data_IF_668317520755
#
_entry.id   IF_668317520755
#
_cell.length_a   1.000
_cell.length_b   1.000
_cell.length_c   1.000
_cell.angle_alpha   90.00
_cell.angle_beta   90.00
_cell.angle_gamma   90.00
#
_symmetry.space_group_name_H-M   'P 1'
#
loop_
_entity.id
_entity.type
_entity.pdbx_description
1 polymer ?
#
# COMPACT_ATOMS: atom_id res chain seq x y z
N UNK A 1 -28.50 9.65 16.25
CA UNK A 1 -29.39 8.81 15.58
C UNK A 1 -27.94 7.97 14.96
N UNK A 2 -28.41 6.64 14.82
CA UNK A 2 -27.35 5.59 14.17
C UNK A 2 -27.59 6.35 12.91
N UNK A 3 -26.66 7.14 12.34
CA UNK A 3 -26.44 7.59 10.70
C UNK A 3 -26.35 6.83 9.90
N UNK A 4 -27.08 5.99 9.36
CA UNK A 4 -26.65 4.38 8.58
C UNK A 4 -25.89 4.91 7.57
N UNK A 5 -24.78 3.99 7.81
CA UNK A 5 -23.28 4.40 6.79
C UNK A 5 -24.14 3.76 5.33
N UNK A 6 -23.30 4.18 4.35
CA UNK A 6 -23.44 3.72 3.11
C UNK A 6 -23.04 2.44 2.97
N UNK A 7 -23.79 1.55 2.01
CA UNK A 7 -23.31 0.28 1.48
C UNK A 7 -21.66 -0.10 0.40
N UNK A 8 -21.03 -0.32 0.70
CA UNK A 8 -19.80 -0.58 0.10
C UNK A 8 -19.84 -0.31 -1.45
N UNK A 9 -21.23 -1.20 -2.05
CA UNK A 9 -21.38 -0.82 -3.21
C UNK A 9 -21.83 0.64 -3.92
N UNK A 10 -22.55 1.28 -3.06
CA UNK A 10 -22.71 2.53 -3.35
C UNK A 10 -21.67 3.66 -3.56
N UNK A 11 -20.65 3.60 -2.50
CA UNK A 11 -19.47 3.80 -2.31
C UNK A 11 -18.23 3.59 -3.46
N UNK A 12 -18.19 2.33 -4.01
CA UNK A 12 -17.57 1.80 -5.07
C UNK A 12 -18.09 2.56 -6.15
N UNK A 13 -19.27 2.56 -6.43
CA UNK A 13 -19.74 3.00 -7.68
C UNK A 13 -19.76 4.16 -8.06
N UNK A 14 -19.57 5.50 -6.96
CA UNK A 14 -19.23 6.20 -6.47
C UNK A 14 -18.34 6.75 -7.12
N UNK A 15 -16.77 6.04 -6.68
CA UNK A 15 -15.93 6.84 -6.63
C UNK A 15 -14.94 5.87 -8.02
N UNK A 16 -15.86 4.92 -8.42
CA UNK A 16 -15.52 4.18 -9.25
C UNK A 16 -16.15 4.88 -10.92
N UNK A 17 -17.32 5.46 -10.47
CA UNK A 17 -17.90 6.04 -11.49
C UNK A 17 -17.37 7.39 -12.04
N UNK A 18 -17.18 8.28 -11.33
CA UNK A 18 -15.97 9.14 -11.49
C UNK A 18 -15.09 9.00 -12.23
N UNK A 19 -13.93 7.77 -11.98
CA UNK A 19 -13.08 7.84 -12.38
C UNK A 19 -13.04 7.60 -13.96
N UNK A 20 -14.02 6.20 -14.14
CA UNK A 20 -14.64 5.96 -15.50
C UNK A 20 -15.14 7.25 -16.33
N UNK A 21 -16.22 8.06 -16.02
CA UNK A 21 -16.41 9.27 -16.67
C UNK A 21 -15.59 10.15 -17.36
N UNK A 22 -14.04 9.94 -16.60
CA UNK A 22 -12.64 10.99 -16.72
C UNK A 22 -12.06 9.83 -17.64
N UNK A 23 -11.98 8.91 -18.00
CA UNK A 23 -10.94 7.59 -18.79
C UNK A 23 -11.88 7.39 -19.78
N UNK A 24 -10.63 7.24 -20.85
CA UNK A 24 -10.79 6.61 -22.14
C UNK A 24 -9.38 5.51 -22.64
N UNK A 25 -10.12 4.38 -23.40
CA UNK A 25 -9.25 3.66 -23.49
C UNK A 25 -8.44 2.37 -22.60
N UNK A 26 -7.33 2.70 -22.54
CA UNK A 26 -6.30 1.40 -21.56
C UNK A 26 -6.66 2.44 -20.62
N UNK A 27 -7.12 3.50 -20.06
CA UNK A 27 -7.23 3.92 -18.68
C UNK A 27 -8.40 3.33 -18.42
N UNK A 28 -8.87 3.58 -19.35
CA UNK A 28 -10.70 3.20 -18.81
C UNK A 28 -10.42 1.67 -18.54
N UNK A 29 -9.83 0.88 -19.52
CA UNK A 29 -9.46 -0.47 -18.92
C UNK A 29 -9.86 -0.92 -17.52
N UNK A 30 -7.80 -0.08 -17.45
CA UNK A 30 -7.39 -0.48 -15.99
C UNK A 30 -8.19 -0.32 -14.71
N UNK A 31 -8.84 0.94 -15.00
CA UNK A 31 -10.31 1.73 -14.14
C UNK A 31 -10.88 0.38 -13.83
N UNK A 32 -11.65 -0.31 -14.68
CA UNK A 32 -12.40 -1.35 -14.63
C UNK A 32 -11.78 -2.78 -14.17
N UNK A 33 -10.57 -2.82 -14.16
CA UNK A 33 -10.14 -4.07 -13.84
C UNK A 33 -9.90 -4.07 -12.47
N UNK A 34 -9.31 -2.84 -11.96
CA UNK A 34 -9.03 -2.46 -10.47
C UNK A 34 -10.30 -2.42 -10.04
N UNK A 35 -11.67 -2.27 -10.33
CA UNK A 35 -12.75 -2.41 -9.53
C UNK A 35 -13.47 -3.68 -9.35
N UNK A 36 -13.68 -4.86 -10.67
CA UNK A 36 -13.63 -5.93 -10.38
C UNK A 36 -12.38 -6.83 -9.73
N UNK A 37 -11.38 -6.63 -9.39
CA UNK A 37 -10.33 -7.13 -8.73
C UNK A 37 -10.83 -6.67 -7.63
N UNK A 38 -11.14 -5.47 -7.02
CA UNK A 38 -11.55 -5.24 -5.79
C UNK A 38 -13.08 -5.76 -5.22
N UNK A 39 -13.45 -5.73 -5.93
CA UNK A 39 -15.21 -6.44 -5.70
C UNK A 39 -14.76 -7.99 -5.30
N UNK A 40 -14.08 -8.81 -6.26
CA UNK A 40 -13.66 -10.00 -6.25
C UNK A 40 -12.76 -10.50 -4.76
N UNK A 41 -12.22 -9.36 -4.90
CA UNK A 41 -11.18 -9.14 -3.27
C UNK A 41 -12.48 -9.29 -2.02
N UNK A 42 -13.46 -8.17 -2.04
CA UNK A 42 -14.12 -8.38 -0.75
C UNK A 42 -15.06 -9.42 -0.90
N UNK A 43 -15.60 -10.29 -2.07
CA UNK A 43 -16.23 -11.67 -1.95
C UNK A 43 -15.25 -12.47 -1.26
N UNK A 44 -14.26 -12.70 -1.65
CA UNK A 44 -13.38 -13.37 -0.84
C UNK A 44 -12.70 -13.74 0.47
N UNK A 45 -12.26 -12.48 0.99
CA UNK A 45 -11.59 -11.66 1.93
C UNK A 45 -12.34 -11.28 2.98
N UNK A 46 -13.52 -10.18 3.15
CA UNK A 46 -14.09 -9.66 3.64
C UNK A 46 -14.67 -10.03 4.94
N UNK A 47 -14.63 -11.34 5.15
CA UNK A 47 -15.29 -12.03 6.34
C UNK A 47 -14.24 -12.10 7.42
N UNK A 48 -12.74 -11.64 6.55
CA UNK A 48 -10.96 -11.55 8.31
C UNK A 48 -11.74 -10.09 8.74
N UNK A 49 -12.39 -9.02 8.00
CA UNK A 49 -12.58 -7.67 8.56
C UNK A 49 -14.40 -8.05 9.82
N UNK A 50 -15.00 -8.65 9.33
CA UNK A 50 -16.12 -8.42 9.99
C UNK A 50 -16.15 -8.82 11.88
N UNK A 51 -17.51 -8.47 12.33
CA UNK A 51 -17.75 -9.25 13.63
C UNK A 51 -18.34 -10.44 13.72
N UNK A 52 -18.62 -11.26 14.47
CA UNK A 52 -19.87 -12.25 14.23
C UNK A 52 -21.21 -12.01 14.00
N UNK A 53 -21.86 -10.89 14.42
CA UNK A 53 -22.76 -10.55 13.30
C UNK A 53 -22.88 -10.18 12.34
N UNK A 54 -22.10 -9.09 11.67
CA UNK A 54 -21.79 -8.61 10.19
C UNK A 54 -21.20 -10.49 9.42
N UNK A 55 -20.56 -11.28 9.81
CA UNK A 55 -20.32 -12.67 9.27
C UNK A 55 -21.95 -13.19 9.03
N UNK A 56 -22.46 -13.46 10.16
CA UNK A 56 -23.85 -14.07 10.42
C UNK A 56 -24.82 -13.64 9.04
N UNK A 57 -25.05 -12.03 8.88
CA UNK A 57 -25.84 -11.78 7.44
C UNK A 57 -25.20 -11.37 6.35
N UNK A 58 -23.69 -12.12 6.59
CA UNK A 58 -23.22 -11.71 5.20
C UNK A 58 -23.41 -13.47 4.74
N UNK A 59 -23.14 -14.35 5.69
CA UNK A 59 -23.40 -15.62 4.98
C UNK A 59 -25.05 -15.94 5.01
N UNK A 60 -25.96 -15.41 5.33
CA UNK A 60 -27.58 -15.52 5.19
C UNK A 60 -27.57 -14.80 4.14
N UNK A 61 -27.30 -13.52 3.38
CA UNK A 61 -26.91 -12.54 2.04
C UNK A 61 -26.65 -13.68 0.95
N UNK A 62 -25.47 -14.36 1.34
CA UNK A 62 -25.07 -15.52 0.03
C UNK A 62 -25.78 -16.58 0.28
N UNK A 63 -26.66 -16.56 1.05
CA UNK A 63 -27.52 -18.11 0.70
C UNK A 63 -28.72 -17.66 -0.61
N UNK A 64 -29.18 -16.70 -0.59
CA UNK A 64 -30.05 -15.59 -1.24
C UNK A 64 -29.81 -15.21 -2.49
N UNK A 65 -28.34 -14.57 -2.89
CA UNK A 65 -28.00 -13.77 -3.82
C UNK A 65 -26.21 -13.73 -3.30
N UNK A 66 -25.56 -15.11 -3.83
CA UNK A 66 -23.84 -15.21 -3.52
C UNK A 66 -23.08 -13.87 -4.23
N UNK A 67 -23.37 -13.49 -5.20
CA UNK A 67 -22.86 -12.80 -6.14
C UNK A 67 -22.88 -11.31 -5.55
N UNK A 68 -21.77 -10.66 -5.26
CA UNK A 68 -21.99 -8.99 -4.73
C UNK A 68 -22.49 -9.31 -3.51
N UNK A 69 -22.65 -9.69 -2.52
CA UNK A 69 -23.00 -10.11 -1.13
C UNK A 69 -22.01 -9.01 -0.77
N UNK A 70 -20.97 -9.55 -0.63
CA UNK A 70 -20.45 -8.27 0.49
C UNK A 70 -20.72 -7.09 0.23
N UNK A 71 -20.28 -6.27 -0.92
CA UNK A 71 -20.36 -5.52 -1.32
C UNK A 71 -22.05 -5.02 -1.75
N UNK A 72 -23.37 -5.95 -1.40
CA UNK A 72 -24.37 -4.94 -1.36
C UNK A 72 -24.70 -4.83 0.20
N UNK A 73 -24.30 -5.93 1.11
CA UNK A 73 -24.59 -6.44 2.92
C UNK A 73 -23.98 -5.23 3.31
N UNK A 74 -22.62 -5.08 3.10
CA UNK A 74 -21.71 -4.68 4.32
C UNK A 74 -21.40 -2.94 3.78
N UNK A 75 -21.55 -2.17 5.08
CA UNK A 75 -21.31 -0.97 5.36
C UNK A 75 -19.70 -0.77 4.92
N UNK A 76 -19.70 0.70 4.38
CA UNK A 76 -18.67 1.64 4.24
C UNK A 76 -16.92 1.77 5.03
N UNK A 77 -17.84 1.67 6.33
CA UNK A 77 -16.32 0.75 7.16
C UNK A 77 -15.44 -0.03 7.07
N UNK A 78 -16.32 -1.31 6.58
CA UNK A 78 -15.52 -2.54 6.49
C UNK A 78 -15.06 -2.35 5.16
N UNK A 79 -15.20 -1.63 4.20
CA UNK A 79 -14.38 -1.54 2.88
C UNK A 79 -13.41 -0.58 3.53
N UNK A 80 -13.34 0.60 4.30
CA UNK A 80 -12.24 1.33 4.43
C UNK A 80 -11.07 0.37 5.03
N UNK A 81 -11.29 -0.77 6.01
CA UNK A 81 -10.65 -1.86 7.10
C UNK A 81 -9.82 -2.51 5.69
N UNK A 82 -10.41 -2.92 4.91
CA UNK A 82 -10.19 -4.27 4.23
C UNK A 82 -9.15 -3.53 2.42
N UNK A 83 -9.66 -2.27 2.60
CA UNK A 83 -8.51 -1.38 1.81
C UNK A 83 -7.05 -1.78 1.81
N UNK A 84 -6.45 -1.76 2.70
CA UNK A 84 -5.05 -1.99 3.48
C UNK A 84 -5.13 -3.69 3.03
N UNK A 85 -5.53 -4.62 3.00
CA UNK A 85 -5.53 -6.29 2.62
C UNK A 85 -5.52 -5.55 0.82
N UNK A 86 -6.03 -5.31 0.52
CA UNK A 86 -6.29 -5.39 -1.51
C UNK A 86 -5.23 -4.27 -1.61
N UNK A 87 -4.05 -3.80 -1.38
CA UNK A 87 -3.24 -3.13 -1.64
C UNK A 87 -1.64 -4.14 -0.78
N UNK A 88 -1.49 -4.84 -0.68
CA UNK A 88 -0.41 -6.21 -0.40
C UNK A 88 -0.60 -7.25 -1.05
N UNK A 89 0.21 -7.69 -1.50
CA UNK A 89 0.72 -9.66 -1.91
C UNK A 89 -0.31 -10.19 -1.18
N UNK A 90 -0.73 -10.87 -1.82
CA UNK A 90 -1.23 -11.13 -3.30
C UNK A 90 -1.98 -10.67 -3.98
N UNK A 91 -2.56 -9.28 -3.30
CA UNK A 91 -3.72 -8.65 -4.09
C UNK A 91 -3.37 -7.84 -5.26
N UNK A 92 -1.88 -6.79 -4.50
CA UNK A 92 -1.53 -6.05 -5.71
C UNK A 92 -0.76 -6.38 -7.31
N UNK A 93 -1.62 -5.76 -7.63
CA UNK A 93 -1.68 -6.09 -9.01
C UNK A 93 0.11 -6.26 -9.30
N UNK A 94 0.59 -7.11 -10.31
CA UNK A 94 1.76 -7.46 -10.51
C UNK A 94 2.36 -6.60 -12.06
N UNK A 95 1.42 -6.12 -12.66
CA UNK A 95 2.06 -5.35 -13.75
C UNK A 95 1.68 -3.94 -13.05
N UNK A 96 2.99 -3.35 -13.26
CA UNK A 96 3.17 -2.04 -12.50
C UNK A 96 2.54 -0.68 -13.11
N UNK A 97 1.63 -0.63 -14.32
CA UNK A 97 0.89 0.19 -15.12
C UNK A 97 -0.46 0.07 -14.10
N UNK A 98 -0.97 -1.02 -13.94
CA UNK A 98 -2.05 -1.26 -13.29
C UNK A 98 -1.83 -1.25 -11.82
N UNK A 99 -1.05 -1.69 -11.07
CA UNK A 99 -1.41 -1.22 -10.04
C UNK A 99 -0.42 -0.14 -9.35
N UNK A 100 0.05 0.61 -10.74
CA UNK A 100 -0.17 2.43 -10.33
C UNK A 100 -1.80 2.71 -10.31
N UNK A 101 -2.26 2.35 -10.96
CA UNK A 101 -4.00 2.81 -11.27
C UNK A 101 -4.80 2.12 -10.09
N UNK A 102 -3.80 0.50 -9.27
CA UNK A 102 -4.41 0.30 -8.41
C UNK A 102 -4.54 1.43 -6.96
N UNK A 103 -3.24 1.59 -6.71
CA UNK A 103 -2.82 2.66 -5.68
C UNK A 103 -3.12 4.03 -5.62
N UNK A 104 -3.91 4.24 -6.67
CA UNK A 104 -4.23 6.23 -7.21
C UNK A 104 -5.53 5.74 -6.84
N UNK A 105 -6.38 4.76 -7.11
CA UNK A 105 -7.99 4.74 -7.16
C UNK A 105 -8.07 4.11 -5.83
N UNK A 106 -7.31 3.48 -4.60
CA UNK A 106 -7.34 3.22 -3.45
C UNK A 106 -7.35 4.42 -2.58
N UNK A 107 -6.51 5.31 -3.26
CA UNK A 107 -6.39 6.59 -1.95
C UNK A 107 -7.27 7.68 -2.54
N UNK A 108 -7.67 7.55 -3.82
CA UNK A 108 -9.27 8.38 -4.10
C UNK A 108 -9.97 7.70 -3.26
N UNK A 109 -10.51 6.31 -2.90
CA UNK A 109 -11.49 5.92 -2.12
C UNK A 109 -11.41 6.05 -0.90
N UNK A 110 -10.11 5.97 -0.57
CA UNK A 110 -9.42 5.73 1.27
C UNK A 110 -9.84 7.61 1.91
N UNK A 111 -9.65 8.41 0.60
CA UNK A 111 -10.42 9.63 1.12
C UNK A 111 -11.26 10.26 0.77
N UNK A 112 -11.98 9.91 0.12
CA UNK A 112 -13.70 10.34 0.17
C UNK A 112 -14.13 9.22 1.38
N UNK A 113 -14.23 8.09 1.31
CA UNK A 113 -14.12 7.57 2.81
C UNK A 113 -14.53 7.96 3.92
N UNK A 114 -12.75 8.77 4.26
CA UNK A 114 -12.57 9.21 5.60
C UNK A 114 -12.85 10.55 5.57
N UNK A 115 -13.16 11.23 4.78
CA UNK A 115 -13.67 12.77 4.67
C UNK A 115 -15.15 12.71 3.80
N UNK A 116 -16.03 12.01 4.04
CA UNK A 116 -17.59 12.32 3.18
C UNK A 116 -18.05 11.20 4.33
N UNK A 117 -17.41 9.98 4.28
CA UNK A 117 -18.74 9.04 4.54
C UNK A 117 -18.44 8.84 6.48
N UNK A 118 -16.86 8.85 6.57
CA UNK A 118 -16.78 8.61 8.46
C UNK A 118 -15.97 9.83 8.46
N UNK A 119 -16.91 10.74 8.45
CA UNK A 119 -16.38 12.39 8.72
C UNK A 119 -16.61 12.72 10.18
N UNK A 120 -17.63 11.78 10.80
CA UNK A 120 -18.52 12.06 11.88
C UNK A 120 -17.83 10.53 12.97
N UNK A 121 -16.79 9.96 12.46
CA UNK A 121 -16.22 9.00 13.24
C UNK A 121 -14.80 8.75 13.38
N UNK A 122 -14.41 8.52 14.51
CA UNK A 122 -12.64 8.43 14.74
C UNK A 122 -12.15 7.11 14.05
N UNK A 123 -11.91 7.38 12.89
CA UNK A 123 -11.09 6.43 11.88
C UNK A 123 -9.60 7.05 11.74
N UNK A 124 -9.17 7.54 12.73
CA UNK A 124 -7.54 8.38 12.58
C UNK A 124 -6.38 7.19 12.76
N UNK A 125 -6.80 6.00 13.28
CA UNK A 125 -5.54 4.93 13.18
C UNK A 125 -5.56 4.04 11.96
N UNK A 126 -6.96 3.35 11.42
CA UNK A 126 -7.08 2.99 10.05
C UNK A 126 -6.52 3.67 9.18
N UNK A 127 -6.85 5.42 9.00
CA UNK A 127 -6.59 6.05 8.15
C UNK A 127 -4.91 6.22 8.23
N UNK A 128 -4.51 6.15 9.34
CA UNK A 128 -2.62 6.25 9.26
C UNK A 128 -2.45 5.10 8.75
N UNK A 129 -2.61 3.99 9.20
CA UNK A 129 -2.21 2.60 8.39
C UNK A 129 -2.56 2.32 6.91
N UNK A 130 -3.72 2.56 6.33
CA UNK A 130 -3.64 2.67 5.25
C UNK A 130 -2.86 4.15 4.14
N UNK A 131 -2.43 4.98 4.69
CA UNK A 131 -1.66 5.68 4.21
C UNK A 131 0.09 5.59 4.54
N UNK A 132 0.01 4.88 5.58
CA UNK A 132 1.02 3.85 5.22
C UNK A 132 1.94 2.92 4.56
N UNK A 133 0.76 2.16 4.05
CA UNK A 133 0.40 1.07 3.38
C UNK A 133 0.23 1.50 2.16
N UNK A 134 -0.22 2.77 1.73
CA UNK A 134 -0.11 3.14 0.37
C UNK A 134 1.22 3.79 0.01
N UNK A 135 1.87 3.97 0.73
CA UNK A 135 3.17 5.04 0.68
C UNK A 135 4.31 3.87 0.69
N UNK A 136 4.59 2.79 1.29
CA UNK A 136 5.16 1.48 1.10
C UNK A 136 4.77 0.77 -0.15
N UNK A 137 3.77 0.94 -0.75
CA UNK A 137 3.42 0.31 -1.77
C UNK A 137 3.76 1.05 -3.34
N UNK A 138 3.50 2.54 -3.12
CA UNK A 138 4.53 3.55 -4.08
C UNK A 138 5.45 3.69 -3.75
N UNK A 139 6.67 3.40 -2.66
CA UNK A 139 7.77 2.63 -2.77
C UNK A 139 8.38 1.97 -2.96
N UNK A 140 8.06 0.94 -3.18
CA UNK A 140 8.01 -0.70 -3.91
C UNK A 140 7.57 -0.22 -5.41
N UNK A 141 7.07 0.35 -5.55
CA UNK A 141 6.63 0.24 -6.90
C UNK A 141 7.55 1.62 -7.75
N UNK A 142 8.23 2.50 -6.99
CA UNK A 142 9.09 3.38 -7.62
C UNK A 142 10.89 2.22 -7.45
N UNK A 143 11.03 1.17 -6.41
CA UNK A 143 12.02 0.93 -6.94
C UNK A 143 12.10 -0.08 -7.68
N UNK A 144 10.83 -1.09 -8.32
CA UNK A 144 10.86 -1.81 -9.18
C UNK A 144 11.01 -1.21 -10.77
N UNK A 145 10.40 0.00 -10.20
CA UNK A 145 10.92 0.55 -11.82
C UNK A 145 11.77 1.24 -12.01
N UNK A 146 12.53 2.00 -11.56
CA UNK A 146 14.33 1.85 -11.33
C UNK A 146 14.69 1.04 -11.70
N UNK A 147 14.91 -0.33 -10.98
CA UNK A 147 15.23 -1.93 -11.52
C UNK A 147 14.64 -2.34 -12.67
N UNK A 148 13.73 -2.22 -13.23
CA UNK A 148 12.67 -2.08 -15.00
C UNK A 148 13.68 -1.32 -15.75
N UNK A 149 14.24 0.06 -15.35
CA UNK A 149 14.23 1.41 -16.19
C UNK A 149 15.98 0.88 -16.62
N UNK A 150 16.62 0.13 -15.29
CA UNK A 150 17.90 -0.14 -15.03
C UNK A 150 18.30 -0.94 -16.17
N UNK A 151 17.50 -2.33 -15.89
CA UNK A 151 17.76 -3.40 -16.52
C UNK A 151 17.83 -3.21 -18.04
N UNK A 152 17.08 -2.78 -18.62
CA UNK A 152 16.58 -2.31 -20.44
C UNK A 152 17.57 -1.58 -20.49
N UNK A 153 18.42 -0.60 -19.86
CA UNK A 153 19.32 0.45 -20.28
C UNK A 153 20.98 -0.61 -20.24
N UNK A 154 20.70 -1.77 -18.97
CA UNK A 154 22.09 -2.16 -18.99
C UNK A 154 21.96 -3.59 -20.48
N UNK A 155 20.56 -3.68 -20.82
CA UNK A 155 20.48 -4.80 -22.26
C UNK A 155 20.73 -3.51 -23.56
N UNK A 156 20.69 -2.53 -23.47
CA UNK A 156 21.19 -1.59 -24.58
C UNK A 156 22.57 -1.59 -24.28
N UNK A 157 23.27 -1.34 -23.79
CA UNK A 157 24.75 -1.61 -23.31
C UNK A 157 25.62 -2.31 -24.15
N UNK A 158 26.66 -1.64 -24.86
CA UNK A 158 27.64 -2.28 -25.55
C UNK A 158 28.43 -3.35 -24.54
N UNK A 159 29.16 -4.44 -24.53
CA UNK A 159 30.07 -4.93 -23.70
C UNK A 159 31.01 -4.22 -23.35
N UNK A 160 31.90 -3.06 -23.95
CA UNK A 160 32.91 -2.47 -22.85
C UNK A 160 31.99 -1.29 -22.23
N UNK A 161 30.78 -0.75 -22.05
CA UNK A 161 30.20 -0.24 -21.35
C UNK A 161 29.89 -1.02 -20.12
N UNK A 162 29.12 -2.26 -20.01
CA UNK A 162 29.42 -3.42 -18.95
C UNK A 162 30.40 -3.73 -18.52
N UNK A 163 31.48 -3.95 -18.56
CA UNK A 163 32.92 -3.93 -18.24
C UNK A 163 33.46 -3.15 -17.15
N UNK A 164 32.86 -1.48 -18.10
CA UNK A 164 33.09 -0.35 -17.12
C UNK A 164 32.10 -0.13 -15.87
N UNK A 165 31.24 -0.79 -16.35
CA UNK A 165 30.06 -0.80 -14.78
C UNK A 165 30.75 -1.63 -13.63
N UNK A 166 30.79 -2.99 -14.26
CA UNK A 166 31.56 -3.80 -13.36
C UNK A 166 33.01 -3.59 -12.31
N UNK A 167 33.59 -2.92 -13.74
CA UNK A 167 34.47 -1.88 -13.08
C UNK A 167 34.41 -1.10 -11.68
N UNK A 168 33.63 -0.24 -11.70
CA UNK A 168 33.07 0.65 -11.11
C UNK A 168 32.43 0.20 -9.81
N UNK A 169 31.73 -0.56 -9.97
CA UNK A 169 31.04 -1.25 -9.08
C UNK A 169 32.35 -2.20 -7.97
N UNK A 170 33.30 -2.47 -8.31
CA UNK A 170 34.17 -3.48 -7.76
C UNK A 170 34.95 -2.39 -6.67
N UNK A 171 35.08 -1.27 -7.43
CA UNK A 171 35.92 -0.31 -6.69
C UNK A 171 35.07 0.39 -6.10
N UNK A 172 33.79 0.47 -6.26
CA UNK A 172 32.95 0.81 -4.72
C UNK A 172 32.80 -0.10 -3.55
N UNK A 173 33.17 -0.96 -3.85
CA UNK A 173 33.11 -2.41 -2.98
C UNK A 173 34.42 -2.11 -2.10
N UNK A 174 35.60 -1.96 -2.85
CA UNK A 174 37.05 -2.13 -2.07
C UNK A 174 36.88 -0.50 -1.44
N UNK A 175 36.37 0.19 -1.72
CA UNK A 175 36.26 1.86 -0.76
C UNK A 175 35.30 1.80 0.76
N UNK A 176 33.97 0.78 0.73
CA UNK A 176 33.33 0.56 1.31
C UNK A 176 34.35 -0.71 2.65
N UNK A 177 34.83 -1.71 1.80
CA UNK A 177 35.60 -2.83 2.78
C UNK A 177 36.79 -1.65 3.59
N UNK A 178 37.41 -0.63 2.56
CA UNK A 178 38.62 0.10 3.47
C UNK A 178 37.98 0.93 4.93
N UNK A 179 37.01 1.74 4.43
CA UNK A 179 36.16 2.21 5.61
C UNK A 179 35.68 1.38 6.81
N UNK A 180 35.15 0.53 6.53
CA UNK A 180 34.96 -0.20 7.95
C UNK A 180 35.99 -1.03 8.49
N UNK A 181 37.26 -1.07 7.48
CA UNK A 181 38.97 -1.53 8.52
C UNK A 181 39.53 -0.60 8.77
N UNK A 182 38.74 0.45 8.68
CA UNK A 182 39.37 1.80 9.05
C UNK A 182 38.63 2.45 10.69
N UNK A 183 37.24 1.98 10.71
CA UNK A 183 36.78 2.10 11.99
C UNK A 183 36.96 1.69 13.40
N UNK A 184 37.53 0.09 13.35
CA UNK A 184 37.84 -0.35 14.25
C UNK A 184 39.18 0.17 15.14
N UNK A 185 39.65 1.25 14.45
CA UNK A 185 40.94 1.47 15.08
C UNK A 185 40.67 3.09 15.98
N UNK A 186 39.34 3.82 16.35
CA UNK A 186 39.34 4.70 17.36
C UNK A 186 39.85 4.05 18.42
N UNK A 187 40.69 4.54 19.29
CA UNK A 187 41.46 4.22 20.61
C UNK A 187 40.41 4.68 21.18
N UNK A 188 39.95 3.78 22.52
CA UNK A 188 38.96 3.84 23.30
C UNK A 188 38.84 5.36 24.20
N UNK A 189 38.29 6.29 23.74
CA UNK A 189 37.66 7.29 25.00
C UNK A 189 38.14 6.94 26.07
N UNK A 190 39.10 7.56 26.65
CA UNK A 190 39.29 7.28 28.22
C UNK A 190 38.29 8.14 28.95
N UNK A 191 37.45 7.11 29.46
CA UNK A 191 36.47 7.93 30.64
C UNK A 191 37.23 8.27 31.75
N UNK A 192 36.76 9.87 31.65
CA UNK A 192 36.76 10.92 32.12
C UNK A 192 35.81 11.73 32.47
N UNK A 193 34.43 10.90 33.14
CA UNK A 193 33.58 11.81 34.03
C UNK A 193 33.10 10.90 35.53
N UNK A 194 34.11 11.33 36.16
CA UNK A 194 34.36 11.29 37.79
C UNK A 194 32.87 12.20 37.99
N UNK A 195 31.67 11.17 38.80
CA UNK A 195 30.50 11.77 39.49
C UNK A 195 31.26 12.82 40.30
N UNK A 196 30.81 13.98 40.16
CA UNK A 196 31.12 14.46 41.49
C UNK A 196 29.29 14.67 42.34
N UNK A 197 29.40 13.78 43.58
CA UNK A 197 28.53 14.03 44.61
C UNK A 197 28.33 15.43 44.97
N UNK A 198 27.71 16.34 45.40
CA UNK A 198 27.22 16.71 46.88
C UNK A 198 26.37 15.98 47.64
N UNK A 199 27.03 15.34 48.41
CA UNK A 199 26.35 15.00 49.99
C UNK A 199 25.98 15.91 50.43
N UNK A 200 24.81 16.42 51.26
CA UNK A 200 24.11 16.36 53.15
C UNK A 200 24.04 17.65 53.10
N UNK A 201 22.66 18.22 53.11
CA UNK A 201 22.27 19.18 54.60
C UNK A 201 20.67 18.81 54.47
#
# INVERSE_FOLDING_TARGET
MDERLPKIDEVISTVFGEALGLSTGVKRRRTLQVENDLRAFLETEAERYLTDDERTLLAAEQEFEPSGAACRSLEAEVLFVALTGFITPPHLAPDLLLRRVQLDLIDALAGYVAYEVLRNYDSSSIRRDLRSAIYTARHELKRERREQSWAREVARMTPVQREAIEYAERQIDKLIASRHTSAEGLPATPAAYQARDPQTE
#
